data_IF_393083797604
#
_entry.id   IF_393083797604
#
_cell.length_a   1.000
_cell.length_b   1.000
_cell.length_c   1.000
_cell.angle_alpha   90.00
_cell.angle_beta   90.00
_cell.angle_gamma   90.00
#
_symmetry.space_group_name_H-M   'P 1'
#
loop_
_entity.id
_entity.type
_entity.pdbx_description
1 polymer ?
#
# COMPACT_ATOMS: atom_id res chain seq x y z
N UNK A 1 -13.95 2.40 7.80
CA UNK A 1 -14.05 2.61 7.01
C UNK A 1 -14.01 2.39 6.14
N UNK A 2 -13.84 3.55 4.80
CA UNK A 2 -13.30 2.68 3.29
C UNK A 2 -12.25 4.36 2.87
N UNK A 3 -11.28 3.91 2.91
CA UNK A 3 -9.88 4.56 2.77
C UNK A 3 -9.61 4.58 1.36
N UNK A 4 -8.72 5.40 0.69
CA UNK A 4 -8.33 5.63 -0.45
C UNK A 4 -6.86 6.61 -0.86
N UNK A 5 -5.92 5.99 -1.96
CA UNK A 5 -5.11 6.66 -2.20
C UNK A 5 -4.92 7.30 -4.07
N UNK A 6 -4.39 8.37 -4.28
CA UNK A 6 -4.71 8.31 -5.41
C UNK A 6 -3.04 7.15 -6.39
N UNK A 7 -3.51 6.88 -7.61
CA UNK A 7 -2.68 6.04 -8.35
C UNK A 7 -2.17 7.19 -9.70
N UNK A 8 -1.27 6.84 -10.25
CA UNK A 8 -0.94 7.53 -11.90
C UNK A 8 -2.03 8.05 -12.45
N UNK A 9 -2.83 7.01 -12.38
CA UNK A 9 -4.05 7.18 -13.44
C UNK A 9 -5.19 8.57 -13.35
N UNK A 10 -5.18 8.73 -11.94
CA UNK A 10 -5.94 9.95 -11.56
C UNK A 10 -5.46 11.32 -12.14
N UNK A 11 -4.13 11.03 -12.07
CA UNK A 11 -3.17 12.53 -12.04
C UNK A 11 -3.03 12.89 -14.15
N UNK A 12 -3.63 11.22 -14.77
CA UNK A 12 -3.43 11.46 -16.10
C UNK A 12 -4.89 12.19 -16.65
N UNK A 13 -6.06 11.23 -15.98
CA UNK A 13 -7.28 11.71 -16.35
C UNK A 13 -7.86 13.01 -15.37
N UNK A 14 -7.50 13.56 -14.38
CA UNK A 14 -8.45 14.91 -13.67
C UNK A 14 -8.40 14.68 -12.59
N UNK A 15 -7.52 14.71 -11.65
CA UNK A 15 -7.08 14.58 -10.14
C UNK A 15 -8.65 15.15 -9.47
N UNK A 16 -8.79 15.73 -9.77
CA UNK A 16 -10.17 17.01 -8.84
C UNK A 16 -11.40 16.25 -8.86
N UNK A 17 -11.77 15.74 -9.99
CA UNK A 17 -12.63 15.12 -10.50
C UNK A 17 -12.75 13.18 -10.43
N UNK A 18 -11.60 12.86 -10.24
CA UNK A 18 -10.99 11.48 -9.23
C UNK A 18 -11.19 11.54 -7.81
N UNK A 19 -10.93 12.34 -7.46
CA UNK A 19 -10.90 12.57 -6.13
C UNK A 19 -12.43 12.60 -6.11
N UNK A 20 -13.03 13.58 -6.44
CA UNK A 20 -14.60 13.96 -5.88
C UNK A 20 -15.46 12.53 -6.52
N UNK A 21 -15.39 11.65 -7.22
CA UNK A 21 -16.08 10.34 -7.59
C UNK A 21 -15.60 9.67 -6.63
N UNK A 22 -14.06 9.30 -6.41
CA UNK A 22 -13.94 8.26 -4.92
C UNK A 22 -14.82 8.99 -3.74
N UNK A 23 -14.62 10.06 -3.64
CA UNK A 23 -15.27 10.60 -2.26
C UNK A 23 -16.31 10.22 -2.00
N UNK A 24 -17.43 10.41 -3.50
CA UNK A 24 -18.99 10.43 -3.41
C UNK A 24 -19.21 8.75 -2.88
N UNK A 25 -17.89 8.11 -3.61
CA UNK A 25 -18.25 6.44 -3.62
C UNK A 25 -18.13 6.30 -2.41
N UNK A 26 -17.51 6.90 -1.20
CA UNK A 26 -17.72 7.02 0.06
C UNK A 26 -16.50 6.85 1.02
N UNK A 27 -15.46 7.11 -0.03
CA UNK A 27 -13.94 6.46 0.34
C UNK A 27 -13.52 8.38 0.90
N UNK A 28 -13.07 8.31 2.18
CA UNK A 28 -11.63 9.12 2.15
C UNK A 28 -10.64 8.43 1.74
N UNK A 29 -10.31 9.57 0.50
CA UNK A 29 -9.18 10.03 0.10
C UNK A 29 -7.45 10.28 0.68
N UNK A 30 -6.80 9.14 1.25
CA UNK A 30 -5.59 10.48 2.05
C UNK A 30 -4.69 10.70 1.10
N UNK A 31 -3.93 12.30 1.27
CA UNK A 31 -3.30 12.48 0.09
C UNK A 31 -2.49 13.43 0.92
N UNK A 32 -1.16 12.12 1.66
CA UNK A 32 -0.11 12.84 2.39
C UNK A 32 -0.31 13.11 4.17
N UNK A 33 -1.52 12.15 4.54
CA UNK A 33 -2.21 12.41 5.92
C UNK A 33 -2.22 11.09 6.59
N UNK A 34 -2.12 11.45 7.62
CA UNK A 34 -1.92 9.83 8.07
C UNK A 34 -3.19 10.51 9.72
N UNK A 35 -4.39 9.27 10.05
CA UNK A 35 -5.09 9.29 10.79
C UNK A 35 -5.08 8.32 12.04
N UNK A 36 -5.20 8.75 13.03
CA UNK A 36 -5.61 7.13 14.29
C UNK A 36 -6.66 7.26 14.48
N UNK A 37 -7.12 5.73 14.55
CA UNK A 37 -8.88 5.03 14.82
C UNK A 37 -8.12 4.75 16.12
N UNK A 38 -8.91 5.56 17.56
CA UNK A 38 -8.38 5.09 18.46
C UNK A 38 -9.19 3.65 18.64
N UNK A 39 -8.04 2.91 19.73
CA UNK A 39 -8.74 1.62 20.04
C UNK A 39 -8.38 0.57 19.04
N UNK A 40 -8.48 1.19 17.57
CA UNK A 40 -8.51 0.18 16.40
C UNK A 40 -6.72 0.26 16.04
N UNK A 41 -6.44 1.37 15.35
CA UNK A 41 -4.89 1.37 13.98
C UNK A 41 -4.83 2.96 13.58
N UNK A 42 -3.43 2.91 13.16
CA UNK A 42 -3.37 4.03 12.35
C UNK A 42 -3.38 3.77 10.87
N UNK A 43 -3.94 4.64 10.22
CA UNK A 43 -3.99 4.45 9.07
C UNK A 43 -3.21 5.68 7.90
N UNK A 44 -2.34 5.83 7.09
CA UNK A 44 -1.72 6.41 6.59
C UNK A 44 -1.74 6.44 5.46
N UNK A 45 -2.01 7.47 4.41
CA UNK A 45 -1.81 7.17 2.41
C UNK A 45 -1.31 8.32 2.16
N UNK A 46 -0.52 7.96 1.10
CA UNK A 46 0.21 9.53 0.04
C UNK A 46 -0.54 9.25 -1.17
N UNK A 47 0.14 10.64 -1.99
CA UNK A 47 0.07 10.57 -3.22
C UNK A 47 0.69 9.73 -4.49
N UNK A 48 0.28 9.11 -5.19
CA UNK A 48 1.10 8.79 -6.13
C UNK A 48 2.54 9.49 -6.94
N UNK A 49 3.37 8.98 -6.68
CA UNK A 49 4.58 10.16 -7.23
C UNK A 49 4.57 10.52 -8.45
N UNK A 50 3.52 10.10 -9.54
CA UNK A 50 3.03 10.97 -10.76
C UNK A 50 3.00 12.36 -10.54
N UNK A 51 2.20 12.61 -9.17
CA UNK A 51 1.60 13.85 -9.05
C UNK A 51 2.81 15.04 -9.01
N UNK A 52 4.00 14.80 -8.80
CA UNK A 52 4.67 15.39 -8.04
C UNK A 52 5.02 16.43 -9.85
N UNK A 53 5.22 15.58 -10.90
CA UNK A 53 5.69 15.74 -11.95
C UNK A 53 4.89 16.68 -12.59
N UNK A 54 3.94 16.84 -11.89
CA UNK A 54 2.16 17.86 -12.72
C UNK A 54 2.14 18.55 -11.57
N UNK A 55 2.93 19.07 -10.31
CA UNK A 55 2.40 19.95 -9.02
C UNK A 55 1.19 19.50 -8.48
N UNK A 56 0.93 18.72 -8.51
CA UNK A 56 -0.55 18.62 -7.89
C UNK A 56 -0.81 17.75 -6.66
N UNK A 57 0.37 17.44 -5.87
CA UNK A 57 0.55 16.84 -5.01
C UNK A 57 0.95 17.68 -3.83
N UNK A 58 0.98 17.56 -2.59
CA UNK A 58 1.27 18.33 -1.44
C UNK A 58 2.62 17.77 -1.20
N UNK A 59 3.51 18.67 -0.92
CA UNK A 59 5.13 18.46 -0.95
C UNK A 59 5.45 18.22 0.88
N UNK A 60 4.84 16.73 1.07
CA UNK A 60 4.92 16.42 2.42
C UNK A 60 5.81 15.04 2.41
N UNK A 61 6.82 15.14 3.57
CA UNK A 61 7.59 14.21 3.73
C UNK A 61 6.97 12.62 4.62
N UNK A 62 6.93 11.83 4.05
CA UNK A 62 6.49 10.43 4.23
C UNK A 62 6.72 10.31 5.99
N UNK A 63 8.22 10.35 5.96
CA UNK A 63 8.91 10.03 7.77
C UNK A 63 8.08 11.04 8.51
N UNK A 64 7.99 12.44 7.95
CA UNK A 64 7.34 13.26 9.38
C UNK A 64 5.89 13.08 9.21
N UNK A 65 5.26 12.61 8.25
CA UNK A 65 3.90 12.10 8.55
C UNK A 65 3.39 11.19 9.29
N UNK A 66 4.50 10.18 9.52
CA UNK A 66 4.25 8.56 9.84
C UNK A 66 5.06 8.97 10.99
N UNK A 67 5.74 9.94 11.55
CA UNK A 67 6.50 10.23 12.81
C UNK A 67 5.29 10.70 14.00
N UNK A 68 4.33 11.47 13.48
CA UNK A 68 3.66 12.09 13.97
C UNK A 68 2.11 10.95 14.80
N UNK A 69 2.71 9.72 14.01
CA UNK A 69 1.08 8.68 14.57
C UNK A 69 1.58 8.29 16.13
N UNK A 70 0.35 7.84 16.70
CA UNK A 70 0.69 7.22 18.17
C UNK A 70 1.65 5.55 17.58
N UNK A 71 2.59 5.37 18.42
CA UNK A 71 3.38 3.98 17.93
C UNK A 71 2.84 2.68 18.72
N UNK A 72 2.07 3.15 19.73
CA UNK A 72 1.40 2.01 20.49
C UNK A 72 0.32 0.94 19.61
N UNK A 73 -0.07 1.60 18.29
CA UNK A 73 -1.03 1.59 17.26
C UNK A 73 -0.41 0.90 15.99
N UNK A 74 -0.51 -0.59 15.38
CA UNK A 74 -0.62 -0.83 14.20
C UNK A 74 -0.57 0.26 13.02
N UNK A 75 0.31 0.42 12.19
CA UNK A 75 0.43 1.86 10.98
C UNK A 75 0.30 0.93 10.17
N UNK A 76 -0.97 0.79 9.25
CA UNK A 76 -1.58 0.66 8.11
C UNK A 76 -0.77 2.10 6.98
N UNK A 77 0.10 1.41 6.02
CA UNK A 77 0.54 2.57 5.26
C UNK A 77 -0.16 2.38 3.94
N UNK A 78 -0.46 3.06 2.85
CA UNK A 78 -1.39 2.68 1.80
C UNK A 78 -0.44 3.54 0.40
N UNK A 79 -0.12 3.08 -0.49
CA UNK A 79 0.47 3.88 -1.42
C UNK A 79 0.31 2.87 -3.00
N UNK A 80 0.37 3.57 -4.03
CA UNK A 80 -0.29 3.12 -5.13
C UNK A 80 0.76 2.12 -6.14
N UNK A 81 2.03 2.89 -5.83
CA UNK A 81 3.49 2.01 -6.10
C UNK A 81 4.08 1.90 -5.17
N UNK A 82 4.75 0.01 -5.46
CA UNK A 82 5.77 -0.15 -4.16
C UNK A 82 6.82 0.06 -3.73
N UNK A 83 6.87 1.37 -3.95
CA UNK A 83 8.06 1.95 -3.75
C UNK A 83 8.00 2.12 -2.59
N UNK A 84 9.56 1.99 -1.98
CA UNK A 84 9.88 1.75 -0.50
C UNK A 84 11.35 2.45 -0.68
N UNK A 85 10.88 3.63 0.30
CA UNK A 85 12.10 4.50 1.36
C UNK A 85 12.79 3.85 2.59
N UNK A 86 13.83 3.04 2.68
CA UNK A 86 14.32 2.09 3.45
C UNK A 86 14.44 3.00 4.78
N UNK A 87 14.35 4.46 4.82
CA UNK A 87 14.44 5.55 5.36
C UNK A 87 12.95 5.70 6.84
N UNK A 88 12.25 5.03 6.04
CA UNK A 88 10.96 4.65 6.75
C UNK A 88 10.26 3.07 7.20
N UNK A 89 11.20 2.22 7.13
CA UNK A 89 10.95 1.22 7.80
C UNK A 89 11.51 1.30 9.02
N UNK A 90 9.90 0.71 9.57
CA UNK A 90 9.99 0.82 11.06
C UNK A 90 9.14 2.26 11.68
N UNK A 91 8.87 2.75 10.37
CA UNK A 91 7.72 3.62 10.53
C UNK A 91 6.13 3.23 10.60
N UNK A 92 6.00 2.07 9.65
CA UNK A 92 4.78 1.41 9.40
C UNK A 92 5.05 -0.12 9.61
N UNK A 93 3.87 -0.89 9.94
CA UNK A 93 3.71 -1.83 10.33
C UNK A 93 3.33 -2.99 8.53
N UNK A 94 2.76 -2.42 7.97
CA UNK A 94 2.49 -2.89 6.71
C UNK A 94 1.53 -2.04 5.58
N UNK A 95 2.79 -1.96 4.65
CA UNK A 95 2.58 -1.04 3.45
C UNK A 95 1.52 -2.13 2.63
N UNK A 96 0.20 -1.41 2.29
CA UNK A 96 -0.46 -2.08 1.30
C UNK A 96 -0.14 -0.95 -0.04
N UNK A 97 0.60 -1.99 -1.48
CA UNK A 97 0.97 -1.62 -2.74
C UNK A 97 -0.02 -2.19 -3.91
N UNK A 98 0.05 -1.11 -5.52
CA UNK A 98 -0.52 -1.97 -6.46
C UNK A 98 0.43 -1.62 -7.23
N UNK A 99 -0.16 -1.05 -8.41
CA UNK A 99 0.53 -0.66 -9.94
C UNK A 99 0.97 -1.68 -10.65
N UNK A 100 1.77 -2.45 -10.03
CA UNK A 100 2.25 -3.63 -10.89
C UNK A 100 1.48 -4.27 -11.66
N UNK A 101 0.31 -4.80 -11.14
CA UNK A 101 -0.35 -5.67 -11.92
C UNK A 101 0.21 -7.11 -12.16
N UNK A 102 1.11 -7.18 -11.70
CA UNK A 102 1.76 -8.84 -11.99
C UNK A 102 2.86 -8.70 -13.48
N UNK A 103 2.83 -7.48 -13.94
CA UNK A 103 3.67 -7.28 -15.15
C UNK A 103 2.11 -7.28 -16.32
N UNK A 104 0.95 -8.05 -16.28
CA UNK A 104 -0.38 -8.18 -16.90
C UNK A 104 -0.24 -9.23 -17.75
N UNK A 105 0.30 -9.06 -18.98
CA UNK A 105 0.83 -9.81 -19.88
C UNK A 105 2.31 -10.62 -19.90
N UNK A 106 2.56 -11.96 -19.75
CA UNK A 106 3.91 -12.28 -19.99
C UNK A 106 4.15 -12.35 -21.40
N UNK A 107 5.53 -12.15 -21.78
CA UNK A 107 6.32 -12.01 -20.25
C UNK A 107 7.16 -10.36 -19.55
N UNK A 108 6.41 -9.48 -19.52
CA UNK A 108 6.01 -8.03 -19.46
C UNK A 108 6.74 -8.47 -17.56
N UNK A 109 6.21 -9.55 -16.96
CA UNK A 109 6.23 -9.52 -15.46
C UNK A 109 7.55 -9.58 -15.26
N UNK A 110 8.92 -10.07 -16.02
CA UNK A 110 9.72 -10.08 -16.14
C UNK A 110 10.81 -8.56 -16.26
N UNK A 111 10.51 -7.88 -17.21
CA UNK A 111 10.48 -6.35 -17.33
C UNK A 111 10.53 -5.71 -15.73
N UNK A 112 9.01 -5.94 -15.13
CA UNK A 112 8.39 -5.41 -13.82
C UNK A 112 8.77 -5.80 -12.86
N UNK A 113 9.67 -7.21 -12.86
CA UNK A 113 9.98 -7.69 -11.74
C UNK A 113 11.95 -6.96 -11.30
N UNK A 114 12.36 -6.68 -12.68
CA UNK A 114 13.89 -5.54 -12.50
C UNK A 114 13.54 -4.02 -11.99
N UNK A 115 12.71 -3.55 -12.24
CA UNK A 115 12.04 -2.34 -11.36
C UNK A 115 11.28 -2.23 -10.25
N UNK A 116 10.45 -3.35 -10.06
CA UNK A 116 10.14 -3.86 -8.59
C UNK A 116 10.42 -4.69 -7.99
N UNK A 117 11.29 -4.66 -7.12
CA UNK A 117 11.76 -6.54 -6.37
C UNK A 117 10.61 -6.51 -5.49
N UNK A 118 9.91 -6.01 -5.06
CA UNK A 118 8.44 -6.52 -5.09
C UNK A 118 7.70 -6.03 -5.81
N UNK A 119 7.44 -7.17 -6.45
CA UNK A 119 6.14 -6.80 -7.35
C UNK A 119 4.59 -7.34 -6.76
N UNK A 120 4.79 -8.52 -6.44
CA UNK A 120 3.66 -9.23 -6.34
C UNK A 120 3.79 -10.07 -4.66
N UNK A 121 2.31 -10.06 -4.08
CA UNK A 121 2.31 -11.13 -2.29
C UNK A 121 2.88 -10.22 -1.26
N UNK A 122 2.99 -11.08 -0.08
CA UNK A 122 3.70 -10.35 0.83
C UNK A 122 5.12 -10.44 0.81
N UNK A 123 6.11 -9.74 1.65
CA UNK A 123 7.08 -9.70 1.45
C UNK A 123 7.90 -8.76 2.85
N UNK A 124 9.03 -9.08 3.91
CA UNK A 124 9.32 -8.63 4.67
C UNK A 124 10.01 -7.54 4.30
N UNK A 125 10.31 -6.15 4.78
CA UNK A 125 11.19 -5.61 4.42
C UNK A 125 12.44 -4.92 5.81
N UNK A 126 11.78 -5.72 6.97
CA UNK A 126 13.06 -5.22 8.00
C UNK A 126 12.58 -4.55 8.54
N UNK A 127 13.02 -4.21 10.41
CA UNK A 127 12.59 -3.57 11.37
C UNK A 127 10.60 -3.79 11.62
N UNK A 128 10.52 -5.26 11.45
CA UNK A 128 8.74 -5.57 11.76
C UNK A 128 8.22 -5.10 10.76
N UNK A 129 8.30 -4.11 9.40
CA UNK A 129 7.59 -3.43 8.43
C UNK A 129 7.23 -4.71 7.21
N UNK A 130 6.30 -4.79 6.96
CA UNK A 130 6.00 -5.73 5.85
C UNK A 130 5.57 -4.84 4.35
N UNK A 131 5.34 -5.42 3.06
CA UNK A 131 4.57 -4.93 2.47
C UNK A 131 3.54 -5.87 1.63
N UNK A 132 2.97 -5.61 1.37
CA UNK A 132 2.29 -7.15 0.31
C UNK A 132 1.95 -5.45 -0.83
N UNK A 133 1.91 -5.98 -1.84
CA UNK A 133 1.17 -5.72 -3.50
C UNK A 133 0.52 -6.46 -4.29
N UNK A 134 -0.78 -6.23 -4.37
CA UNK A 134 -1.78 -6.41 -5.11
C UNK A 134 -1.16 -6.58 -6.81
N UNK A 135 -2.02 -7.86 -7.50
CA UNK A 135 -1.47 -7.68 -8.36
C UNK A 135 -3.20 -7.15 -9.36
N UNK A 136 -4.13 -6.70 -8.20
CA UNK A 136 -5.16 -5.56 -9.17
C UNK A 136 -6.18 -6.44 -9.51
N UNK A 137 -7.29 -6.10 -9.58
CA UNK A 137 -8.97 -6.45 -10.42
C UNK A 137 -8.69 -6.48 -11.53
N UNK A 138 -8.21 -4.99 -12.32
CA UNK A 138 -8.49 -4.63 -13.65
C UNK A 138 -7.10 -4.69 -14.27
N UNK A 139 -7.03 -4.28 -15.64
CA UNK A 139 -6.07 -4.17 -16.14
C UNK A 139 -5.65 -2.66 -16.60
N UNK A 140 -4.39 -2.44 -17.14
CA UNK A 140 -3.01 -1.23 -17.44
C UNK A 140 -3.51 -1.29 -19.00
N UNK A 141 -3.91 -0.22 -20.04
CA UNK A 141 -4.04 -0.11 -21.51
C UNK A 141 -4.92 -1.11 -21.72
N UNK A 142 -4.32 -2.30 -22.84
CA UNK A 142 -4.85 -3.30 -22.95
C UNK A 142 -6.11 -3.96 -22.12
N UNK A 143 -7.10 -4.47 -22.18
CA UNK A 143 -8.15 -5.13 -21.45
C UNK A 143 -7.94 -6.92 -21.27
N UNK A 144 -6.71 -7.00 -21.52
CA UNK A 144 -6.09 -8.48 -21.33
C UNK A 144 -5.27 -9.04 -19.99
N UNK A 145 -5.08 -9.70 -19.80
CA UNK A 145 -4.05 -10.59 -18.82
C UNK A 145 -3.75 -11.43 -18.84
N UNK A 146 -2.66 -12.12 -19.16
CA UNK A 146 -1.67 -13.33 -19.71
C UNK A 146 -0.94 -13.84 -18.63
N UNK A 147 -1.04 -15.24 -17.98
CA UNK A 147 -0.06 -15.22 -16.93
C UNK A 147 -0.64 -14.49 -15.64
N UNK A 148 -1.21 -13.37 -15.24
CA UNK A 148 -0.96 -12.90 -14.33
C UNK A 148 -3.01 -12.24 -14.01
N UNK A 149 -3.39 -13.62 -13.46
CA UNK A 149 -4.90 -13.36 -12.74
C UNK A 149 -4.94 -12.15 -11.78
N UNK A 150 -6.24 -12.02 -12.03
CA UNK A 150 -6.73 -10.98 -11.08
C UNK A 150 -6.84 -11.57 -9.80
N UNK A 151 -6.81 -10.61 -8.93
CA UNK A 151 -6.95 -10.83 -7.29
C UNK A 151 -7.62 -9.82 -6.85
N UNK A 152 -8.48 -10.17 -5.66
CA UNK A 152 -9.05 -9.41 -4.65
C UNK A 152 -8.31 -9.62 -3.28
N UNK A 153 -8.19 -9.07 -2.51
CA UNK A 153 -7.30 -9.50 -1.13
C UNK A 153 -7.82 -9.36 -0.10
N UNK A 154 -8.43 -10.13 0.69
CA UNK A 154 -8.85 -9.85 2.22
C UNK A 154 -7.64 -9.96 2.99
N UNK A 155 -7.09 -8.68 3.97
CA UNK A 155 -6.34 -9.13 5.03
C UNK A 155 -6.55 -9.31 6.17
N UNK A 156 -6.28 -9.98 7.15
CA UNK A 156 -7.07 -10.20 8.81
C UNK A 156 -5.23 -9.49 9.86
N UNK A 157 -5.43 -8.34 10.62
CA UNK A 157 -5.04 -7.86 11.13
C UNK A 157 -5.73 -8.92 12.71
N UNK A 158 -4.96 -9.67 13.27
CA UNK A 158 -4.69 -10.11 14.31
C UNK A 158 -4.08 -9.64 15.64
N UNK A 159 -4.88 -9.07 16.44
CA UNK A 159 -4.05 -8.81 17.92
C UNK A 159 -3.53 -9.75 18.41
N UNK A 160 -2.35 -10.19 18.70
CA UNK A 160 -1.82 -10.99 19.23
C UNK A 160 -1.64 -10.57 20.76
N UNK A 161 -2.71 -10.73 21.50
CA UNK A 161 -2.45 -10.22 23.18
C UNK A 161 -1.19 -10.96 23.72
N UNK A 162 -0.82 -10.24 25.04
CA UNK A 162 -0.04 -10.45 25.94
C UNK A 162 -0.26 -11.28 26.04
N UNK A 163 -0.27 -12.66 25.41
CA UNK A 163 -0.17 -14.05 26.20
C UNK A 163 1.40 -14.76 26.30
N UNK A 164 1.42 -15.33 28.29
CA UNK A 164 2.54 -15.74 28.03
C UNK A 164 3.15 -16.90 27.37
N UNK A 165 3.67 -16.87 26.55
CA UNK A 165 3.95 -18.13 25.58
C UNK A 165 5.48 -18.49 26.06
N UNK A 166 5.72 -19.51 26.99
CA UNK A 166 6.63 -20.06 26.86
C UNK A 166 6.90 -21.04 25.80
N UNK A 167 7.86 -21.01 24.67
CA UNK A 167 8.30 -21.80 23.39
C UNK A 167 8.04 -23.62 24.12
N UNK A 168 6.78 -24.44 23.41
CA UNK A 168 6.77 -25.90 23.56
C UNK A 168 7.96 -26.03 22.37
N UNK A 169 9.31 -26.75 22.68
CA UNK A 169 9.96 -26.95 21.80
C UNK A 169 9.68 -28.23 20.76
N UNK A 170 8.79 -28.80 20.71
CA UNK A 170 8.12 -30.31 20.40
C UNK A 170 6.86 -30.05 18.89
N UNK A 171 7.13 -28.92 17.55
CA UNK A 171 6.45 -29.33 16.65
C UNK A 171 7.36 -28.55 15.59
N UNK A 172 8.59 -29.81 15.48
CA UNK A 172 8.78 -29.45 13.89
C UNK A 172 9.17 -30.90 13.62
N UNK A 173 8.69 -31.50 13.32
CA UNK A 173 8.16 -32.95 12.37
C UNK A 173 7.61 -32.69 11.15
#
# INVERSE_FOLDING_TARGET
GKYAVTGNQEFYAGLKDAIKFTADAGFKVLRGEGLNIPGVMNIAGVDDPTGKRYDLTPNISEKAMLSKLPREYFTLLLKHQPQLNKAESGLFDLQLSGHTHKGQIFPFSLIVKLFYPHFNGLARLGNQSYIYVSRGTGTWGPPVRFLAPPEVTVIELVHQGKGNYQTDPKKNT
#
